data_IF_825004280466
#
_entry.id   IF_825004280466
#
_cell.length_a   1.000
_cell.length_b   1.000
_cell.length_c   1.000
_cell.angle_alpha   90.00
_cell.angle_beta   90.00
_cell.angle_gamma   90.00
#
_symmetry.space_group_name_H-M   'P 1'
#
loop_
_entity.id
_entity.type
_entity.pdbx_description
1 polymer ?
#
# COMPACT_ATOMS: atom_id res chain seq x y z
N UNK A 1 24.70 9.67 -12.01
CA UNK A 1 23.23 9.19 -12.35
C UNK A 1 22.38 9.90 -11.95
N UNK A 2 21.55 9.59 -13.04
CA UNK A 2 20.09 10.48 -13.17
C UNK A 2 19.36 9.53 -11.93
N UNK A 3 18.27 10.55 -11.52
CA UNK A 3 17.70 9.59 -10.28
C UNK A 3 15.94 9.65 -11.59
N UNK A 4 15.26 8.38 -11.84
CA UNK A 4 13.89 8.95 -12.65
C UNK A 4 13.20 8.05 -11.45
N UNK A 5 12.39 9.01 -11.31
CA UNK A 5 10.36 8.72 -10.72
C UNK A 5 9.82 8.68 -11.73
N UNK A 6 9.31 7.22 -11.97
CA UNK A 6 8.18 6.59 -12.86
C UNK A 6 7.24 5.91 -12.52
N UNK A 7 5.88 5.47 -13.20
CA UNK A 7 4.94 5.02 -12.47
C UNK A 7 4.83 3.74 -13.09
N UNK A 8 4.25 2.88 -12.45
CA UNK A 8 3.98 0.95 -12.82
C UNK A 8 2.67 0.64 -12.96
N UNK A 9 2.09 0.50 -14.12
CA UNK A 9 0.45 0.00 -13.54
C UNK A 9 0.48 -2.30 -13.80
N UNK A 10 -0.25 -2.63 -12.40
CA UNK A 10 -0.77 -3.87 -12.87
C UNK A 10 -1.71 -4.28 -11.84
N UNK A 11 -2.39 -5.38 -12.69
CA UNK A 11 -3.92 -5.99 -11.93
C UNK A 11 -4.15 -6.41 -10.58
N UNK A 12 -2.64 -6.82 -10.44
CA UNK A 12 -2.30 -7.29 -8.62
C UNK A 12 -1.41 -6.34 -8.30
N UNK A 13 -1.48 -6.61 -7.18
CA UNK A 13 0.05 -5.70 -6.14
C UNK A 13 1.05 -6.37 -6.22
N UNK A 14 2.37 -6.06 -7.14
CA UNK A 14 3.77 -6.41 -7.39
C UNK A 14 4.17 -6.77 -5.73
N UNK A 15 4.05 -8.08 -5.15
CA UNK A 15 4.34 -8.23 -3.91
C UNK A 15 6.03 -8.56 -3.51
N UNK A 16 6.33 -8.93 -4.29
CA UNK A 16 7.97 -9.69 -5.00
C UNK A 16 7.80 -10.12 -6.35
N UNK A 17 9.06 -9.27 -6.86
CA UNK A 17 9.05 -9.61 -8.66
C UNK A 17 10.13 -10.71 -8.99
N UNK A 18 9.44 -11.95 -8.12
CA UNK A 18 9.68 -13.05 -7.68
C UNK A 18 8.90 -14.27 -8.40
N UNK A 19 7.63 -14.19 -8.64
CA UNK A 19 6.17 -15.16 -9.19
C UNK A 19 6.92 -15.43 -10.73
N UNK A 20 6.12 -16.91 -10.92
CA UNK A 20 6.22 -17.97 -12.26
C UNK A 20 5.56 -16.74 -13.34
N UNK A 21 4.74 -16.02 -12.89
CA UNK A 21 3.38 -15.38 -14.17
C UNK A 21 4.01 -14.10 -14.52
N UNK A 22 5.26 -13.46 -13.77
CA UNK A 22 5.43 -12.13 -13.95
C UNK A 22 5.89 -11.65 -15.25
N UNK A 23 5.51 -10.35 -15.99
CA UNK A 23 5.83 -9.43 -16.72
C UNK A 23 7.37 -9.73 -16.94
N UNK A 24 8.01 -10.27 -17.70
CA UNK A 24 8.94 -10.08 -18.68
C UNK A 24 10.42 -8.70 -18.44
N UNK A 25 8.72 -7.83 -18.32
CA UNK A 25 9.82 -6.43 -18.16
C UNK A 25 8.73 -5.47 -17.38
N UNK A 26 9.24 -4.44 -16.82
CA UNK A 26 8.08 -3.72 -16.62
C UNK A 26 8.81 -2.56 -17.57
N UNK A 27 7.01 -1.74 -17.82
CA UNK A 27 6.95 -0.70 -18.70
C UNK A 27 6.40 0.15 -17.23
N UNK A 28 7.15 1.52 -17.63
CA UNK A 28 7.47 2.69 -16.76
C UNK A 28 6.92 4.35 -17.53
N UNK A 29 6.37 5.03 -16.91
CA UNK A 29 5.89 6.29 -17.68
C UNK A 29 4.97 7.20 -16.74
N UNK A 30 4.45 8.35 -17.10
CA UNK A 30 3.39 8.80 -16.47
C UNK A 30 2.44 8.15 -15.93
N UNK A 31 1.97 8.80 -14.58
CA UNK A 31 0.63 8.00 -14.44
C UNK A 31 -0.44 7.43 -15.29
N UNK A 32 -0.74 8.31 -15.94
CA UNK A 32 -1.93 8.41 -17.18
C UNK A 32 -1.37 7.19 -18.06
N UNK A 33 -0.15 7.07 -18.20
CA UNK A 33 0.33 5.66 -19.21
C UNK A 33 -0.01 4.38 -18.46
N UNK A 34 0.45 4.54 -17.14
CA UNK A 34 0.34 3.42 -16.15
C UNK A 34 -1.28 3.56 -16.41
N UNK A 35 -2.05 3.93 -16.13
CA UNK A 35 -3.77 3.68 -16.16
C UNK A 35 -4.29 3.53 -17.70
N UNK A 36 -3.80 3.97 -18.60
CA UNK A 36 -4.17 3.12 -20.04
C UNK A 36 -4.06 1.81 -20.26
N UNK A 37 -2.64 1.67 -19.84
CA UNK A 37 -2.05 0.22 -19.93
C UNK A 37 -3.03 -0.71 -18.52
N UNK A 38 -3.18 -0.63 -17.33
CA UNK A 38 -3.71 -1.42 -16.66
C UNK A 38 -4.68 -1.50 -16.82
N UNK A 39 -5.70 -0.07 -17.03
CA UNK A 39 -6.99 -0.14 -16.97
C UNK A 39 -7.24 0.65 -15.65
N UNK A 40 -7.90 -0.35 -14.80
CA UNK A 40 -8.14 -0.56 -13.20
C UNK A 40 -6.91 -1.52 -12.24
N UNK A 41 -6.00 -0.95 -11.25
CA UNK A 41 -5.32 -1.74 -10.54
C UNK A 41 -4.85 -0.65 -9.60
N UNK A 42 -3.25 -1.65 -9.31
CA UNK A 42 -2.43 -0.57 -8.76
C UNK A 42 -1.54 -0.18 -9.73
N UNK A 43 -1.03 1.35 -8.88
CA UNK A 43 -0.03 1.64 -9.75
C UNK A 43 0.94 2.20 -8.31
N UNK A 44 1.98 1.42 -9.15
CA UNK A 44 3.81 1.61 -8.35
C UNK A 44 4.36 2.43 -8.61
N UNK A 45 4.75 3.46 -7.74
CA UNK A 45 5.62 4.52 -7.88
C UNK A 45 7.20 4.10 -7.75
N UNK A 46 8.15 4.32 -8.83
CA UNK A 46 9.26 3.52 -8.74
C UNK A 46 10.53 4.85 -8.62
N UNK A 47 11.08 4.43 -7.97
CA UNK A 47 12.36 5.38 -8.21
C UNK A 47 13.53 4.06 -8.77
N UNK A 48 14.13 4.85 -10.22
CA UNK A 48 14.98 4.08 -11.09
C UNK A 48 15.97 4.59 -10.90
N UNK A 49 17.14 4.17 -11.13
CA UNK A 49 18.54 4.68 -11.24
C UNK A 49 19.49 4.23 -12.21
N UNK A 50 18.98 4.17 -13.50
CA UNK A 50 20.09 3.16 -14.63
C UNK A 50 21.00 4.08 -15.18
N UNK A 51 22.00 3.08 -15.22
CA UNK A 51 23.49 3.68 -15.61
C UNK A 51 23.14 3.31 -17.22
N UNK A 52 22.80 2.50 -18.05
CA UNK A 52 22.69 2.43 -18.97
C UNK A 52 21.49 2.57 -20.19
N UNK A 53 21.22 3.19 -20.59
CA UNK A 53 19.76 3.51 -21.00
C UNK A 53 19.67 3.67 -23.06
N UNK A 54 18.91 2.99 -23.35
CA UNK A 54 18.85 3.19 -25.05
C UNK A 54 17.66 3.57 -25.52
N UNK A 55 17.29 4.72 -26.27
CA UNK A 55 16.68 4.97 -26.66
C UNK A 55 16.08 4.39 -28.10
N UNK A 56 15.14 3.88 -28.68
CA UNK A 56 14.29 3.06 -29.43
C UNK A 56 12.58 4.10 -29.99
N UNK A 57 12.42 3.66 -31.20
CA UNK A 57 11.39 3.99 -31.85
C UNK A 57 10.93 2.89 -31.75
N UNK A 58 9.00 3.31 -31.21
CA UNK A 58 8.17 2.68 -30.80
C UNK A 58 7.99 2.32 -32.15
N UNK A 59 7.36 0.83 -32.51
CA UNK A 59 6.60 0.46 -33.75
C UNK A 59 5.81 -0.65 -33.66
N UNK A 60 5.36 -0.53 -32.40
CA UNK A 60 3.68 -1.57 -31.75
C UNK A 60 4.03 -2.94 -32.48
N UNK A 61 4.66 -3.31 -33.02
CA UNK A 61 5.46 -4.76 -33.18
C UNK A 61 6.42 -5.41 -32.37
N UNK A 62 6.18 -6.50 -32.03
CA UNK A 62 6.86 -7.99 -31.24
C UNK A 62 8.21 -7.06 -30.48
N UNK A 63 8.16 -6.06 -29.60
CA UNK A 63 9.39 -6.17 -28.81
C UNK A 63 10.07 -7.03 -27.94
N UNK A 64 9.87 -8.07 -27.86
CA UNK A 64 10.81 -9.52 -27.17
C UNK A 64 12.14 -9.19 -28.28
N UNK A 65 12.39 -9.45 -29.62
CA UNK A 65 13.75 -9.77 -29.89
C UNK A 65 14.37 -8.17 -29.82
N UNK A 66 13.74 -6.60 -29.70
CA UNK A 66 14.53 -5.75 -29.23
C UNK A 66 15.04 -5.73 -27.56
N UNK A 67 14.13 -6.42 -26.71
CA UNK A 67 14.31 -6.28 -25.33
C UNK A 67 15.33 -7.63 -25.07
N UNK A 68 15.52 -8.76 -25.68
CA UNK A 68 16.96 -9.74 -25.45
C UNK A 68 17.70 -9.36 -26.40
N UNK A 69 17.74 -8.67 -26.85
CA UNK A 69 18.99 -7.82 -27.82
C UNK A 69 19.81 -6.95 -26.70
N UNK A 70 18.93 -5.62 -26.15
CA UNK A 70 19.10 -4.77 -25.18
C UNK A 70 19.63 -5.63 -23.87
N UNK A 71 19.38 -6.72 -23.40
CA UNK A 71 19.63 -7.40 -21.98
C UNK A 71 21.08 -7.90 -22.20
N UNK A 72 21.05 -8.78 -23.48
CA UNK A 72 22.52 -9.18 -23.90
C UNK A 72 23.69 -7.82 -24.18
N UNK A 73 23.13 -6.73 -24.10
CA UNK A 73 24.04 -6.02 -24.66
C UNK A 73 24.42 -4.67 -23.05
N UNK A 74 23.77 -5.50 -21.96
CA UNK A 74 24.06 -4.87 -20.42
C UNK A 74 23.37 -3.60 -20.25
N UNK A 75 22.36 -3.60 -21.04
CA UNK A 75 21.13 -2.38 -21.28
C UNK A 75 20.35 -2.43 -19.72
N UNK A 76 20.26 -1.38 -18.74
CA UNK A 76 19.52 -0.98 -17.89
C UNK A 76 17.95 -0.80 -18.29
N UNK A 77 17.73 -0.15 -19.62
CA UNK A 77 16.35 0.55 -19.60
C UNK A 77 16.54 0.78 -20.93
N UNK A 78 15.19 0.76 -21.71
CA UNK A 78 14.91 1.22 -22.92
C UNK A 78 14.18 2.59 -22.83
N UNK A 79 14.31 3.23 -23.62
CA UNK A 79 13.43 4.90 -23.45
C UNK A 79 12.81 5.19 -24.69
N UNK A 80 11.69 5.24 -24.88
CA UNK A 80 10.91 5.43 -26.38
C UNK A 80 9.94 6.53 -26.02
N UNK A 81 9.27 6.76 -27.16
CA UNK A 81 8.46 7.98 -27.26
C UNK A 81 7.06 7.09 -27.12
N UNK A 82 6.06 7.40 -25.98
CA UNK A 82 4.84 6.49 -26.27
C UNK A 82 3.97 7.29 -27.39
N UNK A 83 3.16 6.56 -28.15
CA UNK A 83 2.50 6.93 -28.99
C UNK A 83 1.05 6.92 -29.17
N UNK A 84 0.83 6.24 -27.93
CA UNK A 84 -0.32 5.79 -27.69
C UNK A 84 -0.82 5.93 -26.17
N UNK A 85 -0.52 5.36 -25.09
CA UNK A 85 -0.52 5.48 -23.88
C UNK A 85 -0.27 7.06 -23.67
N UNK A 86 -0.90 7.98 -23.00
CA UNK A 86 -0.66 9.24 -22.69
C UNK A 86 -1.51 9.94 -23.75
N UNK A 87 -1.54 9.71 -25.10
CA UNK A 87 -2.20 10.55 -26.15
C UNK A 87 -4.13 10.56 -25.69
N UNK A 88 -4.30 12.02 -25.63
CA UNK A 88 -5.73 12.27 -25.80
C UNK A 88 -6.83 11.98 -26.96
N UNK A 89 -8.11 11.36 -26.54
CA UNK A 89 -8.64 11.13 -27.74
C UNK A 89 -8.87 12.50 -28.44
N UNK A 90 -9.52 13.47 -28.16
CA UNK A 90 -9.58 14.86 -28.90
C UNK A 90 -8.03 15.45 -29.57
N UNK A 91 -6.80 14.72 -29.42
CA UNK A 91 -5.98 15.39 -29.67
C UNK A 91 -5.82 14.09 -31.10
N UNK A 92 -5.92 13.09 -30.98
CA UNK A 92 -6.03 11.94 -31.71
C UNK A 92 -7.20 12.30 -33.03
N UNK A 93 -8.36 13.21 -32.57
CA UNK A 93 -9.04 13.37 -33.45
C UNK A 93 -8.83 14.53 -33.96
N UNK A 94 -8.00 15.51 -33.84
CA UNK A 94 -7.73 16.80 -34.11
C UNK A 94 -6.54 16.22 -35.15
N UNK A 95 -5.63 15.34 -34.89
CA UNK A 95 -4.51 15.34 -35.51
C UNK A 95 -4.98 14.49 -37.03
N UNK A 96 -6.55 13.58 -36.81
CA UNK A 96 -7.19 12.92 -38.06
C UNK A 96 -7.40 13.58 -38.92
N UNK A 97 -7.81 15.19 -38.76
CA UNK A 97 -8.38 15.73 -39.59
C UNK A 97 -6.96 16.41 -40.49
N UNK A 98 -5.89 15.66 -40.28
CA UNK A 98 -4.98 16.04 -41.07
C UNK A 98 -3.24 15.12 -41.48
N UNK A 99 -3.94 14.27 -40.91
CA UNK A 99 -2.98 13.08 -41.13
C UNK A 99 -3.75 11.60 -41.20
N UNK A 100 -3.21 11.20 -41.54
CA UNK A 100 -3.69 9.59 -41.72
C UNK A 100 -3.07 9.02 -40.84
N UNK A 101 -3.45 7.76 -40.33
CA UNK A 101 -2.83 6.85 -39.18
C UNK A 101 -1.92 6.04 -38.92
N UNK A 102 -1.67 6.11 -40.47
CA UNK A 102 -0.18 5.36 -40.91
C UNK A 102 0.96 6.43 -40.74
N UNK A 103 0.58 7.86 -41.42
CA UNK A 103 1.55 9.30 -41.41
C UNK A 103 2.01 9.44 -40.23
N UNK A 104 0.76 9.13 -39.11
CA UNK A 104 0.64 9.47 -37.88
C UNK A 104 2.16 8.31 -37.21
N UNK A 105 1.91 7.33 -37.65
CA UNK A 105 2.97 6.33 -36.83
C UNK A 105 4.19 6.38 -38.18
N UNK A 106 4.12 6.64 -38.79
CA UNK A 106 5.42 6.80 -39.93
C UNK A 106 6.63 8.57 -38.76
N UNK A 107 5.83 8.99 -38.24
CA UNK A 107 6.07 10.50 -37.37
C UNK A 107 7.52 10.08 -36.75
N UNK A 108 8.62 10.87 -37.21
CA UNK A 108 9.98 11.07 -36.60
C UNK A 108 9.20 11.64 -34.74
N UNK A 109 10.21 11.01 -34.10
CA UNK A 109 9.75 11.56 -32.35
C UNK A 109 9.41 12.95 -32.35
N UNK A 110 10.36 13.59 -32.95
CA UNK A 110 10.56 14.88 -33.05
C UNK A 110 8.93 16.15 -33.93
N UNK A 111 8.67 15.37 -34.42
CA UNK A 111 7.58 15.54 -35.21
C UNK A 111 6.29 14.73 -34.59
N UNK A 112 6.35 14.08 -33.99
CA UNK A 112 5.42 12.93 -33.58
C UNK A 112 4.75 14.06 -31.90
N UNK A 113 5.89 14.98 -31.45
CA UNK A 113 5.70 15.82 -29.99
C UNK A 113 5.22 16.88 -30.79
N UNK A 114 5.52 17.41 -31.58
CA UNK A 114 4.86 18.79 -31.79
C UNK A 114 3.77 18.95 -32.49
N UNK A 115 2.98 17.51 -33.00
CA UNK A 115 1.37 17.15 -33.05
C UNK A 115 0.82 16.91 -32.13
N UNK A 116 1.57 16.22 -31.19
CA UNK A 116 0.79 15.72 -29.58
C UNK A 116 1.96 16.22 -28.60
N UNK A 117 1.63 17.24 -27.94
CA UNK A 117 2.61 17.70 -26.80
C UNK A 117 2.41 17.22 -25.67
N UNK A 118 1.43 16.37 -25.46
CA UNK A 118 1.43 15.45 -24.22
C UNK A 118 1.75 14.58 -24.52
N UNK A 119 2.82 14.04 -25.73
CA UNK A 119 3.79 12.51 -25.58
C UNK A 119 4.52 12.57 -25.08
N UNK A 120 4.81 11.98 -23.94
CA UNK A 120 5.90 11.69 -23.12
C UNK A 120 6.60 10.42 -23.17
N UNK A 121 7.66 10.28 -22.67
CA UNK A 121 8.71 9.24 -23.00
C UNK A 121 8.19 7.81 -22.06
N UNK A 122 8.36 6.91 -22.12
CA UNK A 122 7.74 5.59 -21.63
C UNK A 122 8.92 4.67 -21.51
N UNK A 123 9.66 3.76 -20.89
CA UNK A 123 10.46 3.21 -20.21
C UNK A 123 10.16 1.41 -20.19
N UNK A 124 11.16 0.84 -20.70
CA UNK A 124 10.66 -0.79 -20.22
C UNK A 124 12.49 -0.79 -19.51
N UNK A 125 12.34 -1.14 -18.32
CA UNK A 125 12.84 -1.65 -17.65
C UNK A 125 13.45 -3.51 -17.47
N UNK A 126 14.29 -3.61 -17.91
CA UNK A 126 14.99 -5.47 -18.48
C UNK A 126 15.39 -5.68 -17.33
N UNK A 127 15.78 -5.06 -16.36
CA UNK A 127 16.49 -5.70 -15.68
C UNK A 127 15.77 -6.02 -14.03
N UNK A 128 14.73 -7.18 -13.78
CA UNK A 128 14.57 -7.58 -12.68
C UNK A 128 15.15 -8.20 -11.98
N UNK A 129 14.61 -7.89 -10.19
CA UNK A 129 15.32 -9.09 -9.58
C UNK A 129 14.71 -9.99 -9.53
N UNK A 130 15.47 -10.84 -9.05
CA UNK A 130 14.96 -12.33 -8.67
C UNK A 130 14.80 -12.52 -6.93
N UNK A 131 13.83 -13.84 -6.95
CA UNK A 131 13.73 -14.22 -5.74
C UNK A 131 14.97 -13.44 -4.40
N UNK A 132 16.13 -13.79 -4.90
CA UNK A 132 16.91 -13.41 -4.06
C UNK A 132 17.72 -11.89 -3.93
N UNK A 133 16.75 -11.36 -4.65
CA UNK A 133 17.12 -9.63 -4.41
C UNK A 133 18.07 -9.24 -5.92
N UNK A 134 18.91 -10.33 -6.20
CA UNK A 134 19.34 -9.79 -7.57
C UNK A 134 18.85 -9.92 -9.09
N UNK A 135 19.42 -8.87 -9.79
CA UNK A 135 19.03 -9.33 -11.12
C UNK A 135 19.37 -10.28 -11.70
N UNK A 136 18.71 -11.04 -12.66
CA UNK A 136 19.14 -12.19 -13.81
C UNK A 136 20.72 -11.96 -14.28
N UNK A 137 21.34 -10.76 -14.59
CA UNK A 137 22.79 -10.83 -14.51
C UNK A 137 23.61 -10.84 -13.47
N UNK A 138 22.86 -10.52 -11.95
CA UNK A 138 23.70 -10.65 -11.09
C UNK A 138 23.77 -9.85 -10.45
N UNK A 139 23.60 -8.65 -10.45
CA UNK A 139 24.07 -6.88 -10.49
C UNK A 139 22.41 -6.73 -9.02
N UNK A 140 22.77 -5.53 -8.76
CA UNK A 140 21.70 -4.90 -8.08
C UNK A 140 20.78 -4.10 -8.88
N UNK A 141 19.76 -4.78 -7.80
CA UNK A 141 18.39 -3.89 -8.61
C UNK A 141 18.81 -2.50 -8.77
N UNK A 142 18.38 -1.32 -10.32
CA UNK A 142 18.74 -0.71 -10.19
C UNK A 142 17.07 0.48 -10.20
N UNK A 143 16.37 0.20 -9.17
CA UNK A 143 15.51 0.40 -8.70
C UNK A 143 15.16 0.25 -7.16
N UNK A 144 13.59 0.96 -6.78
CA UNK A 144 12.93 0.67 -5.06
C UNK A 144 11.45 0.96 -5.92
N UNK A 145 10.69 0.20 -5.59
CA UNK A 145 9.61 0.74 -5.24
C UNK A 145 9.01 1.67 -4.28
N UNK A 146 8.64 3.01 -4.12
CA UNK A 146 8.68 3.89 -3.53
C UNK A 146 7.13 3.98 -2.67
N UNK A 147 6.21 3.65 -3.48
CA UNK A 147 5.00 3.53 -3.44
C UNK A 147 4.12 2.79 -4.52
N UNK A 148 2.39 1.94 -3.64
CA UNK A 148 1.84 1.77 -4.42
C UNK A 148 0.26 1.88 -3.75
N UNK A 149 -0.99 2.16 -5.41
CA UNK A 149 -1.51 2.94 -4.78
C UNK A 149 -2.83 2.42 -5.54
N UNK A 150 -4.03 1.72 -5.22
CA UNK A 150 -5.24 1.03 -5.84
C UNK A 150 -5.74 2.55 -6.42
N UNK A 151 -5.98 2.34 -7.43
CA UNK A 151 -6.56 3.53 -8.36
C UNK A 151 -6.05 4.59 -8.68
N UNK A 152 -6.37 5.32 -9.64
CA UNK A 152 -5.61 6.69 -10.55
C UNK A 152 -5.95 7.86 -9.53
N UNK A 153 -7.13 7.83 -9.09
CA UNK A 153 -7.23 9.38 -8.39
C UNK A 153 -6.58 8.94 -7.27
N UNK A 154 -6.54 7.62 -6.32
CA UNK A 154 -5.71 7.54 -5.28
C UNK A 154 -4.20 7.92 -5.63
N UNK A 155 -3.93 7.64 -6.68
CA UNK A 155 -2.36 7.93 -7.20
C UNK A 155 -1.88 8.89 -7.62
N UNK A 156 -2.49 9.50 -8.37
CA UNK A 156 -2.36 10.98 -8.78
C UNK A 156 -2.41 11.71 -7.64
N UNK A 157 -3.24 11.95 -6.21
CA UNK A 157 -3.63 12.54 -5.56
C UNK A 157 -2.73 12.22 -4.39
N UNK A 158 -1.64 11.28 -4.53
CA UNK A 158 -0.40 10.46 -3.84
C UNK A 158 -1.38 10.14 -2.37
N UNK A 159 -2.69 9.57 -2.27
CA UNK A 159 -3.32 9.43 -0.97
C UNK A 159 -2.96 9.01 -0.42
N UNK A 160 -2.04 10.23 1.04
CA UNK A 160 -2.42 10.00 2.41
C UNK A 160 -3.83 10.85 2.29
N UNK A 161 -4.79 9.83 1.88
CA UNK A 161 -5.80 10.27 3.22
C UNK A 161 -5.46 9.41 4.62
N UNK A 162 -4.85 10.21 5.36
CA UNK A 162 -5.63 9.74 6.55
C UNK A 162 -7.04 9.44 6.54
N UNK A 163 -7.56 8.44 6.81
CA UNK A 163 -9.25 8.10 6.14
C UNK A 163 -10.06 8.93 6.33
N UNK A 164 -10.44 10.22 5.95
CA UNK A 164 -11.57 10.60 6.06
C UNK A 164 -12.83 10.18 5.98
N UNK A 165 -12.59 8.89 5.92
CA UNK A 165 -14.26 8.42 5.38
C UNK A 165 -15.19 9.37 5.66
N UNK A 166 -16.24 10.24 4.41
CA UNK A 166 -17.00 10.33 4.79
C UNK A 166 -18.13 9.34 5.24
N UNK A 167 -18.44 9.85 6.45
CA UNK A 167 -19.37 9.06 7.51
C UNK A 167 -19.27 9.67 8.39
N UNK A 168 -20.00 10.14 8.49
CA UNK A 168 -21.47 11.29 9.39
C UNK A 168 -20.15 12.29 9.96
N UNK A 169 -20.34 13.47 9.78
CA UNK A 169 -19.75 15.57 10.56
C UNK A 169 -20.22 14.98 12.29
N UNK A 170 -20.41 13.67 12.96
CA UNK A 170 -20.34 13.97 14.97
C UNK A 170 -19.27 12.87 14.67
N UNK A 171 -18.64 13.72 16.27
CA UNK A 171 -17.72 12.49 16.49
C UNK A 171 -18.06 11.19 16.92
N UNK A 172 -17.40 10.25 16.64
CA UNK A 172 -17.59 8.87 17.02
C UNK A 172 -17.23 8.66 18.10
N UNK A 173 -18.24 7.86 19.17
CA UNK A 173 -18.41 7.55 20.55
C UNK A 173 -17.42 6.99 20.51
N UNK A 174 -16.38 7.31 22.09
CA UNK A 174 -15.27 5.83 22.16
C UNK A 174 -15.49 5.17 22.41
N UNK A 175 -14.60 3.59 21.89
CA UNK A 175 -15.06 2.54 22.13
C UNK A 175 -15.62 2.00 23.19
N UNK A 176 -15.33 2.31 24.39
CA UNK A 176 -15.75 2.03 25.77
C UNK A 176 -16.82 2.56 26.05
N UNK A 177 -17.45 3.21 25.75
CA UNK A 177 -19.15 3.86 25.46
C UNK A 177 -20.18 2.31 24.54
N UNK A 178 -19.39 2.18 23.28
CA UNK A 178 -19.98 1.28 22.55
C UNK A 178 -19.98 -0.13 23.12
N UNK A 179 -21.24 -0.96 22.90
CA UNK A 179 -20.66 -2.60 23.06
C UNK A 179 -20.09 -2.84 21.96
N UNK A 180 -19.38 -4.33 22.60
CA UNK A 180 -18.43 -4.80 21.79
C UNK A 180 -18.93 -5.21 19.96
N UNK A 181 -20.45 -5.67 20.05
CA UNK A 181 -20.97 -5.79 18.87
C UNK A 181 -21.08 -4.16 17.86
N UNK A 182 -21.68 -3.17 18.32
CA UNK A 182 -21.61 -1.81 17.89
C UNK A 182 -20.05 -1.32 17.51
N UNK A 183 -19.66 -1.83 17.98
CA UNK A 183 -17.77 -1.04 18.42
C UNK A 183 -16.97 -1.74 16.92
N UNK A 184 -17.32 -3.11 16.83
CA UNK A 184 -17.07 -4.26 15.41
C UNK A 184 -17.56 -3.94 14.39
N UNK A 185 -18.94 -3.43 14.93
CA UNK A 185 -20.18 -3.07 13.50
C UNK A 185 -20.96 -4.34 12.46
N UNK A 186 -21.19 -5.27 13.99
CA UNK A 186 -21.35 -6.62 13.30
C UNK A 186 -22.00 -7.27 14.42
N UNK A 187 -23.44 -7.57 14.87
CA UNK A 187 -24.14 -8.15 15.77
C UNK A 187 -23.75 -9.47 15.84
N UNK A 188 -23.74 -10.40 14.69
CA UNK A 188 -23.29 -11.73 14.20
C UNK A 188 -22.37 -11.89 13.56
N UNK A 189 -21.17 -11.19 13.67
CA UNK A 189 -19.88 -11.46 12.58
C UNK A 189 -19.62 -12.88 12.17
N UNK A 190 -18.90 -13.47 11.09
CA UNK A 190 -18.48 -14.46 10.78
C UNK A 190 -17.15 -14.80 11.36
N UNK A 191 -17.04 -16.00 12.05
CA UNK A 191 -15.74 -15.93 12.37
C UNK A 191 -15.49 -17.34 11.59
N UNK A 192 -13.87 -17.42 11.22
CA UNK A 192 -13.65 -18.07 10.32
C UNK A 192 -12.08 -18.90 11.29
N UNK A 193 -12.22 -20.39 11.26
CA UNK A 193 -11.02 -21.01 12.03
C UNK A 193 -10.10 -21.36 11.36
N UNK A 194 -8.61 -21.04 11.54
CA UNK A 194 -7.46 -20.63 11.05
C UNK A 194 -7.38 -22.12 9.71
N UNK A 195 -7.28 -23.30 10.43
CA UNK A 195 -7.59 -24.43 9.68
C UNK A 195 -8.65 -24.56 8.55
N UNK A 196 -9.68 -24.06 8.49
CA UNK A 196 -10.37 -23.98 7.08
C UNK A 196 -10.19 -22.46 6.37
N UNK A 197 -8.64 -22.09 6.09
CA UNK A 197 -8.82 -20.88 5.57
C UNK A 197 -8.66 -21.59 4.24
N UNK A 198 -9.19 -21.37 2.97
CA UNK A 198 -8.95 -21.29 1.83
C UNK A 198 -7.58 -20.91 1.31
N UNK A 199 -6.99 -21.21 0.23
CA UNK A 199 -6.15 -20.91 -0.48
C UNK A 199 -6.37 -19.45 -1.12
N UNK A 200 -7.27 -18.87 -1.06
CA UNK A 200 -7.57 -17.35 -1.27
C UNK A 200 -7.40 -16.11 -0.20
N UNK A 201 -7.99 -16.96 0.61
CA UNK A 201 -7.75 -16.31 2.29
C UNK A 201 -6.48 -16.23 2.73
N UNK A 202 -5.54 -17.41 2.45
CA UNK A 202 -4.34 -17.75 2.81
C UNK A 202 -3.29 -16.29 1.72
N UNK A 203 -4.02 -16.84 0.47
CA UNK A 203 -2.86 -15.25 -0.44
C UNK A 203 -3.33 -14.10 0.16
N UNK A 204 -4.39 -13.85 0.39
CA UNK A 204 -4.96 -12.32 1.20
C UNK A 204 -4.08 -12.12 1.99
N UNK A 205 -3.85 -12.83 3.45
CA UNK A 205 -3.07 -12.56 4.05
C UNK A 205 -1.60 -12.46 4.06
N UNK A 206 -1.03 -13.26 2.96
CA UNK A 206 0.40 -13.01 2.43
C UNK A 206 0.24 -11.39 1.64
N UNK A 207 -0.91 -11.32 0.84
CA UNK A 207 -0.40 -9.75 0.31
C UNK A 207 -0.45 -8.72 1.61
N UNK A 208 -1.33 -9.12 2.62
CA UNK A 208 -1.02 -8.12 3.91
C UNK A 208 0.14 -7.89 4.48
N UNK A 209 1.25 -9.18 4.52
CA UNK A 209 2.22 -9.01 4.97
C UNK A 209 3.20 -8.64 4.33
N UNK A 210 3.09 -8.87 2.67
CA UNK A 210 3.56 -8.29 1.70
C UNK A 210 3.45 -6.61 1.82
N UNK A 211 2.45 -6.06 1.87
CA UNK A 211 1.99 -4.38 2.08
C UNK A 211 3.25 -3.91 3.24
N UNK A 212 3.33 -4.70 4.53
CA UNK A 212 3.66 -4.52 5.26
C UNK A 212 5.15 -4.18 5.65
N UNK A 213 5.57 -5.27 4.84
CA UNK A 213 7.02 -5.55 4.48
C UNK A 213 7.45 -3.72 3.40
N UNK A 214 6.75 -3.77 2.48
CA UNK A 214 6.78 -2.80 1.70
C UNK A 214 7.03 -0.91 2.36
N UNK A 215 5.46 -1.12 3.35
CA UNK A 215 5.81 0.01 4.08
C UNK A 215 6.57 0.24 4.73
N UNK A 216 7.14 -1.21 5.21
CA UNK A 216 8.06 -0.60 6.68
C UNK A 216 9.71 -0.46 6.02
N UNK A 217 10.08 -0.83 4.46
CA UNK A 217 10.95 -0.42 3.18
C UNK A 217 10.82 1.30 3.34
N UNK A 218 9.15 1.62 3.54
CA UNK A 218 9.62 3.51 2.79
C UNK A 218 9.59 3.87 4.78
N UNK A 219 9.33 3.85 5.39
CA UNK A 219 10.04 4.46 6.76
C UNK A 219 11.29 4.27 6.45
N UNK A 220 12.38 3.75 6.50
CA UNK A 220 13.96 4.01 6.48
C UNK A 220 14.07 4.55 5.19
N UNK A 221 13.11 5.04 4.04
CA UNK A 221 13.45 6.32 3.06
C UNK A 221 13.13 7.50 3.23
N UNK A 222 14.68 8.04 3.61
CA UNK A 222 14.26 9.71 3.69
C UNK A 222 13.80 10.07 2.44
N UNK A 223 12.64 10.37 2.43
CA UNK A 223 12.02 11.71 1.22
C UNK A 223 10.60 11.93 1.74
N UNK A 224 11.00 13.25 2.33
CA UNK A 224 10.55 14.16 3.60
C UNK A 224 9.34 15.11 2.33
N UNK A 225 10.01 15.54 1.12
CA UNK A 225 9.94 16.28 -0.10
C UNK A 225 8.31 15.47 -0.52
N UNK A 226 8.22 14.61 -0.53
CA UNK A 226 7.17 13.24 -1.25
C UNK A 226 5.87 13.07 -0.43
N UNK A 227 5.23 13.99 -1.31
CA UNK A 227 3.28 14.08 -0.51
C UNK A 227 3.31 12.84 -0.86
N UNK A 228 2.94 11.69 0.07
CA UNK A 228 2.46 10.10 0.08
C UNK A 228 3.22 9.64 0.62
N UNK A 229 4.69 9.89 0.83
CA UNK A 229 5.58 8.95 1.92
C UNK A 229 5.92 9.39 3.25
N UNK A 230 5.35 10.61 3.57
CA UNK A 230 5.71 10.85 5.02
C UNK A 230 5.24 9.84 6.28
N UNK A 231 6.12 9.40 6.90
CA UNK A 231 6.02 8.54 8.10
C UNK A 231 5.59 9.35 9.13
N UNK A 232 4.99 9.01 10.63
CA UNK A 232 5.03 9.55 11.77
C UNK A 232 5.09 8.46 12.38
N UNK A 233 6.19 8.51 13.37
CA UNK A 233 6.26 8.30 15.02
C UNK A 233 5.07 8.69 15.65
N UNK A 234 4.38 7.49 15.90
CA UNK A 234 2.66 7.73 16.91
C UNK A 234 3.05 7.75 18.28
N UNK A 235 3.50 6.77 19.09
CA UNK A 235 4.51 6.34 20.22
C UNK A 235 4.79 5.60 20.95
N UNK A 236 5.49 4.83 21.81
CA UNK A 236 6.42 3.71 22.56
C UNK A 236 5.75 3.11 23.30
N UNK A 237 5.39 2.54 23.66
CA UNK A 237 4.51 1.60 24.52
C UNK A 237 4.98 0.18 25.30
N UNK A 238 5.60 -0.49 25.98
CA UNK A 238 6.17 -1.67 26.37
C UNK A 238 6.70 -2.26 25.53
N UNK A 239 7.64 -1.52 24.63
CA UNK A 239 9.12 -2.58 23.98
C UNK A 239 8.43 -2.42 22.07
N UNK A 240 7.35 -1.82 22.10
CA UNK A 240 6.64 -1.23 20.72
C UNK A 240 6.77 -0.11 20.07
N UNK A 241 6.65 0.49 19.81
CA UNK A 241 7.17 1.07 18.62
C UNK A 241 6.12 1.10 17.27
N UNK A 242 5.25 2.39 17.33
CA UNK A 242 3.58 2.38 16.66
C UNK A 242 4.32 3.62 15.36
N UNK A 243 3.97 3.43 14.22
CA UNK A 243 4.39 4.29 13.06
C UNK A 243 3.14 4.46 11.89
N UNK A 244 2.40 5.71 11.79
CA UNK A 244 1.76 5.53 10.99
C UNK A 244 3.18 5.66 9.82
N UNK A 245 1.99 4.80 8.44
CA UNK A 245 2.86 5.57 7.57
C UNK A 245 1.78 4.90 6.04
N UNK A 246 2.00 5.58 5.32
CA UNK A 246 0.93 5.60 3.84
C UNK A 246 0.48 3.87 4.00
N UNK A 247 -0.80 4.05 3.87
CA UNK A 247 -2.04 2.54 3.85
C UNK A 247 -1.56 1.69 4.85
N UNK A 248 -0.61 2.38 5.86
CA UNK A 248 -0.35 1.33 7.08
C UNK A 248 0.07 1.84 8.32
N UNK A 249 -0.20 0.80 9.45
CA UNK A 249 0.13 1.43 10.58
C UNK A 249 1.00 0.11 10.81
N UNK A 250 2.38 0.53 11.07
CA UNK A 250 3.59 -0.23 11.43
C UNK A 250 3.83 -0.35 13.15
N UNK A 251 4.01 -1.67 13.61
CA UNK A 251 4.55 -2.04 14.76
C UNK A 251 5.95 -2.66 14.72
N UNK A 252 7.07 -1.65 15.47
CA UNK A 252 8.70 -2.07 15.09
C UNK A 252 8.63 -2.53 16.67
N UNK A 253 9.67 -3.14 16.76
CA UNK A 253 10.58 -3.47 18.00
C UNK A 253 11.19 -2.20 18.47
N UNK A 254 11.17 -1.96 19.62
CA UNK A 254 11.44 -0.22 19.82
C UNK A 254 13.19 -0.35 20.13
N UNK A 255 13.71 -1.32 20.50
CA UNK A 255 15.09 -1.61 20.39
C UNK A 255 15.88 -1.74 19.30
N UNK A 256 15.66 -2.58 18.33
CA UNK A 256 16.21 -3.65 17.40
C UNK A 256 15.61 -2.99 16.18
N UNK A 257 14.42 -2.53 15.81
CA UNK A 257 14.02 -1.95 15.22
C UNK A 257 13.21 -2.23 14.14
N UNK A 258 13.41 -4.10 14.58
CA UNK A 258 12.62 -5.06 13.34
C UNK A 258 11.29 -4.92 13.39
N UNK A 259 10.78 -4.92 11.95
CA UNK A 259 9.18 -5.10 11.66
C UNK A 259 8.24 -6.37 12.29
N UNK A 260 7.69 -5.96 13.21
CA UNK A 260 6.52 -7.44 13.99
C UNK A 260 5.32 -7.46 13.38
N UNK A 261 5.14 -6.20 13.01
CA UNK A 261 3.71 -6.92 12.01
C UNK A 261 3.19 -5.30 11.90
N UNK A 262 1.90 -5.36 11.69
CA UNK A 262 1.04 -3.89 11.77
C UNK A 262 -0.09 -4.21 11.09
N UNK A 263 -0.84 -3.30 10.75
CA UNK A 263 -2.32 -2.87 9.93
C UNK A 263 -2.28 -2.71 8.27
N UNK A 264 -2.60 -3.42 7.06
CA UNK A 264 -2.67 -3.10 6.12
C UNK A 264 -3.84 -3.61 5.45
N UNK A 265 -4.27 -2.68 4.34
CA UNK A 265 -5.67 -3.13 4.16
C UNK A 265 -6.68 -3.62 4.93
N UNK A 266 -6.90 -2.56 6.29
CA UNK A 266 -7.53 -3.28 6.79
C UNK A 266 -7.94 -3.93 7.59
N UNK A 267 -6.17 -4.97 8.05
CA UNK A 267 -6.30 -5.82 8.67
C UNK A 267 -5.08 -6.20 9.04
N UNK A 268 -5.08 -6.68 10.61
CA UNK A 268 -4.30 -6.74 11.66
C UNK A 268 -3.23 -7.97 11.14
N UNK A 269 -1.93 -7.77 11.27
CA UNK A 269 -1.32 -8.92 10.84
C UNK A 269 -0.08 -8.84 12.03
N UNK A 270 0.77 -10.12 12.79
CA UNK A 270 1.35 -10.38 13.13
C UNK A 270 2.26 -11.45 13.20
N UNK A 271 3.42 -10.80 12.41
CA UNK A 271 4.14 -11.86 12.35
C UNK A 271 4.71 -13.11 12.80
N UNK A 272 4.92 -14.19 12.16
CA UNK A 272 4.49 -15.54 13.09
C UNK A 272 5.79 -15.42 14.20
N UNK A 273 7.02 -15.23 14.17
CA UNK A 273 7.61 -15.04 15.03
C UNK A 273 7.33 -14.23 16.26
N UNK A 274 6.77 -12.69 15.85
CA UNK A 274 6.14 -12.10 16.80
C UNK A 274 5.00 -12.14 17.44
N UNK A 275 4.53 -13.61 17.42
CA UNK A 275 3.28 -13.75 17.46
C UNK A 275 3.25 -14.43 19.38
N UNK A 276 2.27 -14.09 20.38
CA UNK A 276 2.09 -14.43 21.31
C UNK A 276 3.27 -13.26 22.42
N UNK A 277 2.94 -12.08 22.08
CA UNK A 277 3.63 -10.75 22.41
C UNK A 277 2.45 -10.05 22.75
N UNK A 278 1.28 -9.95 22.43
CA UNK A 278 0.08 -9.01 22.47
C UNK A 278 0.14 -7.88 21.79
N UNK A 279 1.06 -8.17 20.49
CA UNK A 279 1.01 -7.21 19.52
C UNK A 279 -0.45 -7.06 18.51
N UNK A 280 -1.07 -8.07 18.49
CA UNK A 280 -2.55 -7.74 17.75
C UNK A 280 -3.32 -6.68 18.50
N UNK A 281 -3.35 -7.15 20.09
CA UNK A 281 -4.14 -6.32 21.23
C UNK A 281 -3.54 -4.79 20.82
N UNK A 282 -2.48 -4.46 21.08
CA UNK A 282 -1.81 -3.34 21.38
C UNK A 282 -1.86 -2.75 19.45
N UNK A 283 -1.86 -3.41 18.39
CA UNK A 283 -2.63 -2.29 17.08
C UNK A 283 -3.55 -1.51 17.71
N UNK A 284 -4.92 -2.43 17.64
CA UNK A 284 -5.90 -2.41 17.58
C UNK A 284 -6.33 -1.31 18.75
N UNK A 285 -5.68 -1.51 19.53
CA UNK A 285 -5.87 0.31 20.48
C UNK A 285 -5.11 1.39 20.49
N UNK A 286 -4.03 1.40 19.50
CA UNK A 286 -3.48 2.27 18.95
C UNK A 286 -3.98 2.67 17.40
N UNK A 287 -4.84 2.06 16.57
CA UNK A 287 -5.59 2.42 15.82
C UNK A 287 -6.73 3.04 16.35
N UNK A 288 -7.34 2.60 17.07
CA UNK A 288 -8.37 3.57 17.67
C UNK A 288 -8.38 4.64 18.46
N UNK A 289 -7.08 4.75 19.34
CA UNK A 289 -6.91 6.05 20.04
C UNK A 289 -6.24 7.05 19.39
N UNK A 290 -5.41 6.74 18.06
CA UNK A 290 -4.89 7.53 17.26
C UNK A 290 -5.89 7.82 15.84
N UNK A 291 -6.86 6.76 15.39
CA UNK A 291 -7.79 7.20 14.21
C UNK A 291 -6.75 6.89 12.86
N UNK A 292 -5.58 6.68 13.42
CA UNK A 292 -4.96 6.83 12.12
C UNK A 292 -4.74 5.81 10.58
N UNK A 293 -6.13 4.95 10.93
CA UNK A 293 -5.93 3.79 10.06
C UNK A 293 -7.54 3.00 10.66
N UNK A 294 -8.19 3.18 9.19
CA UNK A 294 -9.65 2.51 9.86
C UNK A 294 -9.61 0.96 9.19
N UNK A 295 -10.20 0.12 10.12
CA UNK A 295 -10.32 -1.33 10.03
C UNK A 295 -11.80 -1.74 9.81
N UNK A 296 -11.93 -2.16 8.72
CA UNK A 296 -13.02 -2.49 7.87
C UNK A 296 -13.66 -3.62 7.87
N UNK A 297 -13.28 -4.95 9.22
CA UNK A 297 -13.71 -6.58 8.87
C UNK A 297 -14.87 -6.74 9.17
N UNK A 298 -15.11 -7.29 7.19
CA UNK A 298 -16.64 -7.68 7.22
C UNK A 298 -16.29 -9.09 7.55
N UNK A 299 -15.27 -10.11 7.93
CA UNK A 299 -14.59 -11.32 8.14
C UNK A 299 -13.58 -11.35 9.06
N UNK A 300 -13.92 -12.67 10.07
CA UNK A 300 -12.69 -12.44 11.20
C UNK A 300 -11.73 -14.07 11.35
N UNK A 301 -10.84 -14.25 11.85
CA UNK A 301 -10.21 -15.08 11.70
C UNK A 301 -10.54 -15.22 13.09
N UNK A 302 -10.61 -16.66 13.98
CA UNK A 302 -10.99 -16.57 15.19
C UNK A 302 -9.84 -16.10 16.15
N UNK A 303 -8.09 -15.91 15.53
CA UNK A 303 -7.49 -15.20 16.57
C UNK A 303 -8.08 -13.90 16.32
N UNK A 304 -8.37 -13.35 15.27
CA UNK A 304 -8.38 -11.44 14.85
C UNK A 304 -9.07 -11.07 15.80
N UNK A 305 -10.72 -11.70 15.84
CA UNK A 305 -11.87 -11.95 16.76
C UNK A 305 -11.36 -11.65 18.32
N UNK A 306 -10.35 -12.88 18.70
CA UNK A 306 -9.98 -12.86 20.00
C UNK A 306 -9.50 -11.32 20.35
N UNK A 307 -8.42 -11.48 19.66
CA UNK A 307 -7.60 -10.10 19.37
C UNK A 307 -8.57 -8.74 19.74
N UNK A 308 -9.48 -8.22 18.71
CA UNK A 308 -10.26 -7.51 18.58
C UNK A 308 -11.03 -7.66 20.17
N UNK A 309 -11.80 -8.62 20.30
CA UNK A 309 -12.20 -8.59 21.67
C UNK A 309 -11.19 -8.30 23.17
N UNK A 310 -10.26 -8.95 22.77
CA UNK A 310 -8.97 -8.09 24.34
C UNK A 310 -8.89 -6.95 24.32
N UNK A 311 -8.65 -6.00 22.73
CA UNK A 311 -8.34 -4.62 22.84
C UNK A 311 -9.39 -3.95 23.08
N UNK A 312 -10.96 -4.58 23.08
CA UNK A 312 -12.19 -3.76 23.26
C UNK A 312 -12.41 -3.50 24.75
N UNK A 313 -11.74 -4.88 25.36
CA UNK A 313 -11.67 -4.95 27.41
C UNK A 313 -10.50 -4.08 27.78
N UNK A 314 -9.94 -4.15 27.21
CA UNK A 314 -8.67 -3.06 27.65
C UNK A 314 -8.42 -1.44 27.18
N UNK A 315 -9.41 -0.86 26.35
CA UNK A 315 -9.87 0.24 26.14
C UNK A 315 -10.96 -0.10 27.13
N UNK A 316 -11.92 -0.52 27.60
CA UNK A 316 -12.84 -0.12 28.49
C UNK A 316 -12.02 -0.49 30.05
N UNK A 317 -11.13 -1.00 30.60
CA UNK A 317 -10.80 -0.85 31.76
C UNK A 317 -9.83 0.48 31.62
N UNK A 318 -9.22 0.40 30.54
CA UNK A 318 -8.57 2.14 30.65
C UNK A 318 -9.16 3.56 30.82
N UNK A 319 -10.33 3.26 30.18
CA UNK A 319 -11.68 4.65 30.46
C UNK A 319 -12.40 3.92 31.77
N UNK A 320 -12.04 3.09 32.63
CA UNK A 320 -12.97 2.74 33.63
C UNK A 320 -11.70 3.32 34.96
N UNK A 321 -10.50 3.26 34.45
CA UNK A 321 -9.27 3.78 35.65
C UNK A 321 -9.27 5.31 35.37
N UNK A 322 -9.36 5.76 34.27
CA UNK A 322 -9.46 7.36 33.83
C UNK A 322 -10.95 8.13 34.62
N UNK A 323 -12.26 6.97 35.03
CA UNK A 323 -13.14 7.87 35.62
C UNK A 323 -14.11 8.22 34.21
N UNK A 324 -13.84 7.68 32.98
CA UNK A 324 -14.42 8.12 31.82
C UNK A 324 -15.70 7.30 31.70
N UNK A 325 -16.42 7.12 31.09
CA UNK A 325 -17.97 7.02 30.99
C UNK A 325 -17.71 5.09 29.95
N UNK A 326 -17.99 4.50 30.60
CA UNK A 326 -18.05 2.66 30.10
C UNK A 326 -19.53 2.50 29.98
N UNK A 327 -19.80 1.93 29.07
CA UNK A 327 -20.93 1.51 28.90
C UNK A 327 -21.11 -0.25 29.59
N UNK A 328 -22.26 0.21 30.35
CA UNK A 328 -22.91 -0.76 31.47
C UNK A 328 -22.79 -2.54 30.97
N UNK A 329 -23.17 -2.66 29.63
CA UNK A 329 -22.99 -4.22 29.04
C UNK A 329 -21.38 -4.71 28.60
N UNK A 330 -20.81 -3.62 28.59
CA UNK A 330 -19.30 -3.93 28.74
C UNK A 330 -18.55 -4.26 30.64
N UNK A 331 -18.81 -3.38 31.30
CA UNK A 331 -18.91 -3.53 32.48
C UNK A 331 -19.43 -5.27 33.06
N UNK A 332 -20.53 -5.67 32.66
CA UNK A 332 -20.93 -6.80 32.78
C UNK A 332 -20.01 -7.98 32.35
N UNK A 333 -20.00 -7.68 31.02
CA UNK A 333 -19.42 -8.69 29.75
C UNK A 333 -17.70 -8.70 29.87
N UNK A 334 -16.77 -7.92 30.79
CA UNK A 334 -15.43 -7.97 30.86
C UNK A 334 -15.27 -8.37 32.70
N UNK A 335 -16.50 -8.34 33.75
CA UNK A 335 -16.56 -8.35 34.83
C UNK A 335 -15.53 -7.08 35.12
N UNK A 336 -15.42 -5.84 34.98
CA UNK A 336 -14.88 -4.83 35.31
C UNK A 336 -15.36 -3.86 36.41
N UNK A 337 -14.81 -3.85 37.41
CA UNK A 337 -15.41 -3.35 38.97
C UNK A 337 -14.57 -1.86 39.19
N UNK A 338 -15.01 -0.88 39.56
CA UNK A 338 -14.68 0.49 39.57
C UNK A 338 -13.35 0.28 41.06
N UNK A 339 -12.56 0.53 41.02
CA UNK A 339 -11.91 0.17 42.18
C UNK A 339 -12.53 1.03 43.30
N UNK A 340 -12.27 0.46 44.47
CA UNK A 340 -13.09 1.32 45.70
C UNK A 340 -12.93 1.74 46.19
N UNK A 341 -11.93 2.78 45.70
CA UNK A 341 -11.47 4.44 45.97
C UNK A 341 -12.33 5.52 45.14
N UNK A 342 -13.07 5.60 45.93
CA UNK A 342 -13.95 7.17 45.93
C UNK A 342 -14.78 6.99 46.91
N UNK A 343 -14.32 7.71 47.99
CA UNK A 343 -15.30 7.95 49.18
C UNK A 343 -16.62 8.78 48.47
N UNK A 344 -17.81 8.33 48.72
CA UNK A 344 -19.20 9.11 48.11
C UNK A 344 -18.50 10.89 49.31
N UNK A 345 -18.37 11.95 48.47
CA UNK A 345 -18.46 13.06 49.02
C UNK A 345 -19.86 12.94 50.02
N UNK A 346 -19.92 12.94 50.99
CA UNK A 346 -21.08 13.06 52.11
C UNK A 346 -21.37 14.70 51.75
N UNK A 347 -22.25 15.48 50.83
CA UNK A 347 -23.44 16.85 51.34
C UNK A 347 -23.41 16.82 50.13
#
# INVERSE_FOLDING_TARGET
MKILYAWHGSKDPVLTYGAKDKPDVLHLGSIEQAAMRCGHGYFHLLEVRPEKMRRIKDKGADKHATITRARRAGLDMLVYVNRYEGISTKSLEAALDQYTNDQIDAFTDAKFRRVFPEACDSYILLNMPEQNGRCADGDQPVFSEIACYHGLESAKLGWLEQVQLRGKTGPKPPAAELSFEKWIGHKSPLIVREEYHNDQEIKWIEACEDALVIANYRVDFEAPDVPGLVSKELYVEDGLRFISAPNALLVRDAETEELLGGIARGVVTVFPEARGRGIARALHICAEETRCINLKPTYFSQGGYASRKSAHRALCARALERGDLVAKVNLEAYTLERPATEVEPQF
#
